data_IF_162705396780
#
_entry.id   IF_162705396780
#
_cell.length_a   1.000
_cell.length_b   1.000
_cell.length_c   1.000
_cell.angle_alpha   90.00
_cell.angle_beta   90.00
_cell.angle_gamma   90.00
#
_symmetry.space_group_name_H-M   'P 1'
#
loop_
_entity.id
_entity.type
_entity.pdbx_description
1 polymer ?
#
# COMPACT_ATOMS: atom_id res chain seq x y z
N UNK A 1 -27.69 -22.31 -11.79
CA UNK A 1 -27.49 -22.13 -10.59
C UNK A 1 -25.75 -21.80 -10.34
N UNK A 2 -24.66 -21.09 -10.50
CA UNK A 2 -23.54 -21.51 -10.20
C UNK A 2 -23.15 -21.41 -9.27
N UNK A 3 -22.38 -21.79 -8.53
CA UNK A 3 -22.41 -21.58 -7.23
C UNK A 3 -21.03 -20.84 -6.96
N UNK A 4 -21.64 -20.22 -7.05
CA UNK A 4 -20.53 -18.46 -6.26
C UNK A 4 -19.21 -18.84 -5.38
N UNK A 5 -18.35 -19.51 -5.37
CA UNK A 5 -17.37 -19.68 -4.48
C UNK A 5 -17.00 -18.34 -4.12
N UNK A 6 -17.63 -18.00 -3.00
CA UNK A 6 -16.85 -16.81 -1.98
C UNK A 6 -15.55 -17.17 -1.68
N UNK A 7 -14.63 -16.35 -1.89
CA UNK A 7 -13.02 -17.07 -1.69
C UNK A 7 -12.82 -16.48 -0.13
N UNK A 8 -13.58 -15.75 0.65
CA UNK A 8 -13.49 -15.51 2.05
C UNK A 8 -13.88 -17.04 3.16
N UNK A 9 -14.19 -18.02 2.47
CA UNK A 9 -14.24 -19.39 3.22
C UNK A 9 -13.32 -20.07 3.96
N UNK A 10 -12.43 -19.76 5.14
CA UNK A 10 -12.10 -20.70 6.06
C UNK A 10 -10.36 -20.25 6.35
N UNK A 11 -9.83 -19.56 6.98
CA UNK A 11 -8.61 -19.86 7.83
C UNK A 11 -9.19 -19.01 9.23
N UNK A 12 -10.38 -19.64 10.01
CA UNK A 12 -10.66 -19.70 11.48
C UNK A 12 -9.40 -20.06 12.21
N UNK A 13 -8.48 -19.42 12.89
CA UNK A 13 -7.47 -19.10 13.49
C UNK A 13 -6.11 -19.84 12.67
N UNK A 14 -5.63 -19.02 11.95
CA UNK A 14 -4.31 -19.30 11.43
C UNK A 14 -3.57 -19.12 12.26
N UNK A 15 -3.77 -18.01 13.37
CA UNK A 15 -3.42 -18.33 14.59
C UNK A 15 -2.99 -19.21 15.54
N UNK A 16 -3.91 -20.23 15.46
CA UNK A 16 -3.93 -21.65 16.18
C UNK A 16 -2.37 -22.06 15.59
N UNK A 17 -1.95 -21.88 14.46
CA UNK A 17 -1.00 -22.79 14.09
C UNK A 17 0.84 -21.77 13.74
N UNK A 18 0.39 -20.51 14.37
CA UNK A 18 1.79 -19.97 15.10
C UNK A 18 2.27 -20.88 16.01
N UNK A 19 3.62 -21.47 15.89
CA UNK A 19 4.04 -22.13 16.72
C UNK A 19 4.39 -21.52 18.00
N UNK A 20 4.45 -22.49 19.36
CA UNK A 20 4.71 -22.10 20.65
C UNK A 20 5.24 -20.61 21.23
N UNK A 21 6.74 -20.92 20.38
CA UNK A 21 7.36 -19.80 20.29
C UNK A 21 7.06 -18.63 19.73
N UNK A 22 6.26 -18.23 19.00
CA UNK A 22 5.42 -16.92 18.79
C UNK A 22 4.45 -16.13 19.55
N UNK A 23 4.10 -17.27 20.74
CA UNK A 23 3.55 -17.50 21.96
C UNK A 23 4.01 -16.89 23.03
N UNK A 24 5.39 -17.54 22.95
CA UNK A 24 5.87 -17.89 24.28
C UNK A 24 6.75 -16.39 24.17
N UNK A 25 6.10 -15.12 25.07
CA UNK A 25 7.34 -13.61 25.19
C UNK A 25 7.46 -14.76 26.77
N UNK A 26 8.97 -15.27 26.71
CA UNK A 26 9.07 -15.62 28.11
C UNK A 26 9.83 -15.13 28.99
N UNK A 27 9.03 -13.66 28.60
CA UNK A 27 10.01 -12.23 29.51
C UNK A 27 8.91 -11.85 30.40
N UNK A 28 7.67 -12.18 30.64
CA UNK A 28 6.52 -11.41 31.34
C UNK A 28 5.86 -12.23 32.31
N UNK A 29 5.96 -11.72 33.48
CA UNK A 29 5.38 -12.85 34.29
C UNK A 29 3.71 -12.49 34.66
N UNK A 30 3.00 -11.44 33.84
CA UNK A 30 1.46 -11.02 34.08
C UNK A 30 0.96 -11.31 32.83
N UNK A 31 -0.14 -12.05 33.01
CA UNK A 31 -1.24 -12.46 32.31
C UNK A 31 -2.33 -11.07 31.13
N UNK A 32 -1.76 -9.57 31.70
CA UNK A 32 -2.26 -8.56 31.63
C UNK A 32 -1.35 -7.97 30.24
N UNK A 33 -0.36 -8.16 30.42
CA UNK A 33 0.88 -8.38 29.29
C UNK A 33 0.63 -8.88 27.74
N UNK A 34 0.24 -9.82 27.93
CA UNK A 34 0.14 -11.07 26.96
C UNK A 34 -1.00 -10.65 26.13
N UNK A 35 -2.07 -9.96 26.40
CA UNK A 35 -3.46 -10.04 25.85
C UNK A 35 -3.25 -8.48 25.41
N UNK A 36 -1.79 -7.56 25.63
CA UNK A 36 -1.47 -6.50 25.40
C UNK A 36 -0.47 -6.40 23.49
N UNK A 37 0.10 -7.54 24.10
CA UNK A 37 1.14 -8.17 23.12
C UNK A 37 0.88 -8.77 21.78
N UNK A 38 -0.18 -9.61 22.02
CA UNK A 38 -1.14 -10.02 20.90
C UNK A 38 -1.77 -9.08 20.22
N UNK A 39 -2.13 -8.12 21.08
CA UNK A 39 -2.88 -7.10 20.35
C UNK A 39 -1.71 -6.09 19.74
N UNK A 40 -0.72 -6.40 20.21
CA UNK A 40 0.57 -5.51 19.32
C UNK A 40 0.81 -5.92 18.16
N UNK A 41 1.55 -7.68 18.28
CA UNK A 41 1.52 -8.36 17.16
C UNK A 41 0.29 -8.32 15.67
N UNK A 42 -0.66 -8.67 16.55
CA UNK A 42 -2.17 -8.59 15.47
C UNK A 42 -1.88 -6.95 14.71
N UNK A 43 -1.67 -5.91 15.68
CA UNK A 43 -1.84 -4.60 15.11
C UNK A 43 -0.67 -4.37 13.99
N UNK A 44 0.29 -4.78 14.20
CA UNK A 44 1.50 -4.35 13.15
C UNK A 44 1.65 -5.78 11.92
N UNK A 45 0.76 -6.65 12.02
CA UNK A 45 0.38 -7.26 10.73
C UNK A 45 -0.56 -6.50 9.32
N UNK A 46 -1.71 -5.82 10.58
CA UNK A 46 -2.34 -4.64 10.37
C UNK A 46 -1.88 -3.19 9.14
N UNK A 47 -0.97 -2.59 9.45
CA UNK A 47 0.01 -1.73 9.26
C UNK A 47 0.37 -2.01 7.93
N UNK A 48 0.89 -1.07 7.00
CA UNK A 48 1.70 -0.80 5.92
C UNK A 48 3.28 -0.31 6.62
N UNK A 49 3.96 -1.12 6.08
CA UNK A 49 5.67 -1.07 6.74
C UNK A 49 5.97 0.88 6.36
N UNK A 50 6.11 1.58 7.74
CA UNK A 50 6.11 3.16 7.27
C UNK A 50 6.88 3.65 6.61
N UNK A 51 8.13 2.85 6.32
CA UNK A 51 9.39 3.59 5.14
C UNK A 51 9.11 2.02 4.09
N UNK A 52 9.85 3.03 2.96
CA UNK A 52 9.52 2.40 1.87
C UNK A 52 11.82 2.19 1.34
N UNK A 53 11.55 1.21 1.12
CA UNK A 53 13.69 0.53 1.28
C UNK A 53 13.78 0.18 -0.68
N UNK A 54 14.77 0.61 -0.96
CA UNK A 54 15.25 0.21 -1.98
C UNK A 54 16.22 -0.04 -2.15
N UNK A 55 16.34 -1.27 -2.92
CA UNK A 55 17.67 -1.42 -2.83
C UNK A 55 18.44 -1.45 -4.69
N UNK A 56 19.65 -0.54 -4.35
CA UNK A 56 20.53 0.21 -5.06
C UNK A 56 21.38 -1.23 -6.56
N UNK A 57 21.19 -1.46 -7.83
CA UNK A 57 22.22 -1.85 -8.53
C UNK A 57 23.33 -1.09 -8.60
N UNK A 58 24.10 -1.29 -7.94
CA UNK A 58 25.17 -0.46 -7.84
C UNK A 58 26.36 -0.90 -8.82
N UNK A 59 26.01 -1.54 -9.65
CA UNK A 59 26.73 -2.36 -10.84
C UNK A 59 26.76 -1.32 -12.10
N UNK A 60 25.28 -0.72 -12.06
CA UNK A 60 25.01 0.49 -12.94
C UNK A 60 24.64 1.64 -12.77
N UNK A 61 24.53 1.98 -11.34
CA UNK A 61 23.81 3.35 -10.71
C UNK A 61 24.63 3.54 -9.62
N UNK A 62 25.31 4.69 -9.02
CA UNK A 62 25.69 5.17 -7.86
C UNK A 62 24.33 5.09 -6.95
N UNK A 63 24.61 5.07 -5.74
CA UNK A 63 23.91 5.18 -4.29
C UNK A 63 23.63 6.72 -4.26
N UNK A 64 23.86 7.44 -4.69
CA UNK A 64 23.93 8.76 -4.60
C UNK A 64 23.08 9.88 -5.96
N UNK A 65 23.75 9.29 -6.86
CA UNK A 65 22.72 9.83 -8.27
C UNK A 65 21.36 9.06 -8.32
N UNK A 66 20.88 8.05 -7.86
CA UNK A 66 19.71 7.33 -7.13
C UNK A 66 18.95 8.66 -6.21
N UNK A 67 19.62 8.26 -5.68
CA UNK A 67 19.19 9.60 -4.54
C UNK A 67 18.49 10.65 -5.08
N UNK A 68 19.40 11.26 -5.51
CA UNK A 68 19.25 12.60 -6.28
C UNK A 68 18.12 12.52 -7.47
N UNK A 69 17.44 11.44 -7.90
CA UNK A 69 16.68 10.91 -9.13
C UNK A 69 15.14 10.96 -8.23
N UNK A 70 15.77 10.29 -6.48
CA UNK A 70 14.20 10.14 -6.25
C UNK A 70 13.71 11.55 -5.44
N UNK A 71 15.04 11.93 -4.67
CA UNK A 71 14.27 13.67 -4.54
C UNK A 71 13.64 14.12 -5.56
N UNK A 72 14.53 14.18 -6.67
CA UNK A 72 13.86 15.06 -7.51
C UNK A 72 12.17 14.96 -7.35
N UNK A 73 11.83 13.39 -7.82
CA UNK A 73 10.67 12.82 -8.13
C UNK A 73 9.58 13.34 -6.74
N UNK A 74 10.01 13.09 -5.70
CA UNK A 74 9.35 13.30 -4.22
C UNK A 74 8.85 14.94 -4.21
N UNK A 75 9.96 15.58 -4.78
CA UNK A 75 9.74 17.16 -4.86
C UNK A 75 8.51 17.68 -5.28
N UNK A 76 8.37 16.97 -6.45
CA UNK A 76 7.60 17.31 -8.18
C UNK A 76 5.83 16.90 -7.28
N UNK A 77 6.51 15.24 -6.99
CA UNK A 77 5.01 15.30 -6.05
C UNK A 77 4.84 16.02 -4.96
N UNK A 78 5.16 16.35 -4.06
CA UNK A 78 4.82 17.17 -2.95
C UNK A 78 4.43 18.30 -3.77
N UNK A 79 4.76 18.84 -4.00
CA UNK A 79 4.33 20.24 -4.88
C UNK A 79 2.95 19.99 -5.58
N UNK A 80 2.52 18.86 -6.25
CA UNK A 80 1.13 18.18 -6.78
C UNK A 80 0.46 18.52 -5.73
N UNK A 81 0.66 17.67 -4.41
CA UNK A 81 0.12 17.61 -3.53
C UNK A 81 -0.37 18.45 -1.88
N UNK A 82 0.40 19.66 -2.57
CA UNK A 82 0.84 20.72 -1.36
C UNK A 82 1.25 20.24 -0.18
N UNK A 83 2.11 19.39 0.08
CA UNK A 83 2.92 18.42 0.99
C UNK A 83 4.19 18.86 1.30
N UNK A 84 5.14 18.88 2.57
CA UNK A 84 6.49 18.31 2.30
C UNK A 84 6.86 17.21 1.81
N UNK A 85 8.13 17.03 1.13
CA UNK A 85 8.90 16.41 0.25
C UNK A 85 9.07 15.23 1.63
N UNK A 86 8.83 13.99 1.43
CA UNK A 86 9.42 12.58 2.10
C UNK A 86 10.92 12.54 2.48
N UNK A 87 11.59 12.42 3.39
CA UNK A 87 13.03 12.61 4.02
C UNK A 87 13.44 10.86 3.05
N UNK A 88 14.71 11.37 2.37
CA UNK A 88 15.31 10.10 2.20
C UNK A 88 16.95 10.14 2.21
N UNK A 89 17.22 8.61 3.15
CA UNK A 89 18.99 8.66 3.22
C UNK A 89 19.18 7.42 2.93
N UNK A 90 20.79 7.05 2.73
CA UNK A 90 21.09 5.53 2.63
C UNK A 90 21.25 5.29 4.10
N UNK A 91 21.07 3.85 3.78
CA UNK A 91 20.88 3.09 5.38
C UNK A 91 22.85 2.87 6.04
N UNK A 92 22.71 3.11 7.43
CA UNK A 92 24.12 3.17 7.55
C UNK A 92 24.98 1.96 7.59
N UNK A 93 23.80 0.75 7.60
CA UNK A 93 25.10 -0.39 7.71
C UNK A 93 24.97 -1.02 6.08
N UNK A 94 23.62 -0.51 5.16
CA UNK A 94 23.55 -1.07 4.05
C UNK A 94 23.85 -0.20 2.59
N UNK A 95 25.04 -0.17 2.51
CA UNK A 95 25.68 0.77 1.10
C UNK A 95 24.76 1.09 -0.14
N UNK A 96 23.97 -0.02 -0.70
CA UNK A 96 23.09 -0.10 -1.52
C UNK A 96 22.18 -0.06 -1.01
N UNK A 97 21.48 0.47 0.11
CA UNK A 97 20.13 0.35 0.32
C UNK A 97 19.39 2.19 0.66
N UNK A 98 18.90 2.50 0.00
CA UNK A 98 18.08 3.55 -0.07
C UNK A 98 16.78 3.60 0.83
N UNK A 99 16.82 4.62 2.17
CA UNK A 99 15.36 4.64 2.95
C UNK A 99 14.47 5.63 2.60
N UNK A 100 13.94 6.13 2.75
CA UNK A 100 12.44 6.99 2.37
C UNK A 100 11.61 6.87 3.20
N UNK A 101 11.60 7.88 4.07
CA UNK A 101 10.71 8.29 5.39
C UNK A 101 9.14 8.39 4.68
N UNK A 102 8.20 8.13 5.65
CA UNK A 102 6.90 8.52 5.41
C UNK A 102 6.94 10.01 5.20
N UNK A 103 5.64 10.09 4.55
CA UNK A 103 5.30 11.54 4.48
C UNK A 103 5.01 12.17 5.70
N UNK A 104 4.90 13.42 5.80
CA UNK A 104 4.43 13.89 6.92
C UNK A 104 3.25 13.75 7.50
N UNK A 105 2.31 13.41 8.54
CA UNK A 105 1.29 13.10 8.88
C UNK A 105 0.90 14.30 9.41
N UNK A 106 0.33 15.33 8.17
CA UNK A 106 -0.71 16.26 7.71
C UNK A 106 -1.83 15.42 7.51
N UNK A 107 -3.53 15.20 8.08
CA UNK A 107 -4.09 14.39 7.91
C UNK A 107 -4.72 14.21 6.66
N UNK A 108 -4.57 13.21 6.48
CA UNK A 108 -5.32 12.56 5.32
C UNK A 108 -6.35 13.51 5.42
N UNK A 109 -6.91 14.06 4.25
CA UNK A 109 -8.08 14.79 4.75
C UNK A 109 -9.24 13.96 3.94
N UNK A 110 -9.98 13.43 5.27
CA UNK A 110 -10.97 12.07 4.74
C UNK A 110 -12.38 13.11 4.35
N UNK A 111 -11.62 13.94 3.23
CA UNK A 111 -12.46 14.49 1.80
C UNK A 111 -13.03 13.16 1.72
N UNK A 112 -14.05 12.37 2.29
CA UNK A 112 -14.83 11.12 2.03
C UNK A 112 -15.80 12.02 0.40
N UNK A 113 -15.07 12.19 -0.91
CA UNK A 113 -15.57 12.03 -1.94
C UNK A 113 -17.07 11.37 -1.99
N UNK A 114 -17.81 12.14 -2.73
CA UNK A 114 -19.29 11.35 -2.93
C UNK A 114 -18.98 9.68 -4.00
N UNK A 115 -17.78 9.31 -3.93
CA UNK A 115 -17.24 8.75 -5.52
C UNK A 115 -16.50 7.78 -4.28
N UNK A 116 -17.06 5.88 -4.52
CA UNK A 116 -16.12 5.01 -3.58
C UNK A 116 -15.99 4.16 -5.06
N UNK A 117 -14.22 3.47 -4.60
CA UNK A 117 -13.97 2.82 -5.54
C UNK A 117 -13.57 1.00 -4.55
N UNK A 118 -13.98 0.61 -4.84
CA UNK A 118 -14.08 -1.21 -3.93
C UNK A 118 -12.61 -1.51 -5.20
N UNK A 119 -11.81 -2.03 -4.07
CA UNK A 119 -10.71 -2.57 -4.78
C UNK A 119 -10.54 -4.16 -4.25
N UNK A 120 -9.65 -5.44 -4.72
CA UNK A 120 -9.33 -6.10 -3.90
C UNK A 120 -8.65 -6.07 -2.99
N UNK A 121 -8.13 -7.04 -1.41
CA UNK A 121 -7.16 -7.37 -1.01
C UNK A 121 -5.55 -7.11 -1.43
N UNK A 122 -5.58 -7.69 -2.52
CA UNK A 122 -4.05 -7.56 -2.94
C UNK A 122 -3.57 -5.99 -3.75
N UNK A 123 -4.60 -5.74 -3.84
CA UNK A 123 -4.93 -3.69 -4.69
C UNK A 123 -4.71 -2.72 -3.63
N UNK A 124 -5.49 -3.50 -2.18
CA UNK A 124 -5.63 -2.47 -1.35
C UNK A 124 -3.94 -2.27 -0.04
N UNK A 125 -3.61 -3.68 -0.35
CA UNK A 125 -2.18 -3.72 0.14
C UNK A 125 -1.68 -3.47 -0.84
N UNK A 126 -1.04 -2.71 -2.21
CA UNK A 126 -0.24 -2.04 -2.80
C UNK A 126 -0.68 -0.83 -2.52
N UNK A 127 -1.62 -0.48 -2.32
CA UNK A 127 -2.19 0.82 -2.45
C UNK A 127 -1.74 1.54 -1.15
N UNK A 128 -2.02 1.00 0.08
CA UNK A 128 -1.09 1.33 1.36
C UNK A 128 0.10 1.35 1.36
N UNK A 129 1.01 0.72 0.34
CA UNK A 129 2.81 1.23 0.50
C UNK A 129 2.83 2.50 -1.19
N UNK A 130 1.60 3.14 -1.46
CA UNK A 130 1.83 3.94 -2.33
C UNK A 130 1.60 3.05 -3.86
N UNK A 131 1.29 2.42 -4.10
CA UNK A 131 0.70 1.86 -5.47
C UNK A 131 -0.92 3.17 -6.06
N UNK A 132 -0.66 3.15 -7.50
CA UNK A 132 -2.22 3.62 -8.02
C UNK A 132 -2.82 2.07 -7.97
N UNK A 133 -4.28 2.71 -8.34
CA UNK A 133 -5.45 1.91 -8.47
C UNK A 133 -5.39 1.89 -10.22
N UNK A 134 -5.46 0.33 -10.61
CA UNK A 134 -5.57 0.01 -11.78
C UNK A 134 -6.81 -1.03 -12.06
N UNK A 135 -7.43 -0.69 -13.11
CA UNK A 135 -8.54 -1.52 -13.96
C UNK A 135 -8.87 -2.67 -13.32
N UNK A 136 -7.80 -3.39 -13.56
CA UNK A 136 -7.88 -5.11 -12.99
C UNK A 136 -7.92 -5.67 -11.70
N UNK A 137 -7.54 -4.60 -10.42
CA UNK A 137 -7.80 -4.41 -8.77
C UNK A 137 -9.15 -4.04 -9.08
N UNK A 138 -10.18 -3.32 -9.21
CA UNK A 138 -11.27 -2.98 -9.06
C UNK A 138 -12.39 -4.11 -9.31
N UNK A 139 -12.89 -3.75 -7.85
CA UNK A 139 -14.22 -5.19 -8.01
C UNK A 139 -15.51 -4.27 -7.95
N UNK A 140 -15.53 -3.28 -8.09
CA UNK A 140 -16.58 -2.62 -7.45
C UNK A 140 -16.26 -0.86 -7.66
N UNK A 141 -17.01 -0.28 -8.38
CA UNK A 141 -17.48 1.26 -8.96
C UNK A 141 -18.78 2.08 -8.85
N UNK A 142 -19.35 2.85 -8.07
CA UNK A 142 -21.03 3.74 -8.64
C UNK A 142 -20.96 3.36 -10.27
N UNK A 143 -22.37 3.62 -10.44
CA UNK A 143 -23.13 3.42 -11.72
C UNK A 143 -22.41 4.55 -12.44
N UNK A 144 -23.15 5.84 -11.69
CA UNK A 144 -22.76 6.99 -11.88
C UNK A 144 -21.21 7.38 -12.88
N UNK A 145 -20.35 6.79 -12.43
CA UNK A 145 -19.21 7.02 -12.88
C UNK A 145 -18.39 5.91 -13.31
N UNK A 146 -19.12 4.87 -13.49
CA UNK A 146 -18.75 3.67 -14.68
C UNK A 146 -19.32 4.50 -15.90
N UNK A 147 -20.53 5.08 -16.26
CA UNK A 147 -20.84 5.90 -17.31
C UNK A 147 -20.78 7.00 -17.61
N UNK A 148 -19.85 7.76 -16.73
CA UNK A 148 -18.94 9.01 -17.11
C UNK A 148 -17.77 8.84 -17.60
N UNK A 149 -16.92 7.33 -17.07
CA UNK A 149 -15.71 6.80 -17.65
C UNK A 149 -15.92 6.01 -19.47
N UNK A 150 -17.28 5.39 -19.42
CA UNK A 150 -17.42 5.08 -20.46
C UNK A 150 -18.03 5.81 -21.63
N UNK A 151 -18.54 7.74 -21.45
CA UNK A 151 -19.03 8.55 -22.05
C UNK A 151 -18.06 9.12 -22.43
N UNK A 152 -16.58 9.09 -21.59
CA UNK A 152 -15.59 9.68 -22.17
C UNK A 152 -14.44 9.18 -23.02
N UNK A 153 -14.68 7.68 -22.73
CA UNK A 153 -13.88 7.02 -23.94
C UNK A 153 -14.48 5.83 -24.44
N UNK A 154 -15.34 5.99 -25.66
CA UNK A 154 -16.24 4.93 -26.22
C UNK A 154 -15.24 4.12 -26.76
N UNK A 155 -14.02 3.95 -26.87
CA UNK A 155 -13.28 3.05 -27.13
C UNK A 155 -12.64 2.32 -25.85
N UNK A 156 -13.25 1.96 -24.57
CA UNK A 156 -12.72 1.81 -23.49
C UNK A 156 -12.83 0.03 -23.45
N UNK A 157 -13.44 -0.30 -24.09
CA UNK A 157 -13.62 -2.35 -24.63
C UNK A 157 -12.70 -2.70 -25.11
N UNK A 158 -12.09 -2.15 -26.36
CA UNK A 158 -10.67 -2.28 -26.78
C UNK A 158 -9.29 -1.58 -26.31
N UNK A 159 -9.44 -0.49 -25.20
CA UNK A 159 -8.57 -0.56 -24.74
C UNK A 159 -8.63 -0.94 -23.36
N UNK A 160 -9.21 -1.87 -22.70
CA UNK A 160 -9.45 -2.51 -21.53
C UNK A 160 -7.94 -3.87 -22.08
N UNK A 161 -8.14 -4.10 -22.96
CA UNK A 161 -6.91 -4.98 -23.64
C UNK A 161 -5.29 -4.50 -23.62
N UNK A 162 -5.73 -3.20 -22.92
CA UNK A 162 -4.31 -2.13 -23.16
C UNK A 162 -4.13 -2.06 -21.69
N UNK A 163 -3.47 -2.91 -20.64
CA UNK A 163 -3.25 -3.20 -19.83
C UNK A 163 -2.20 -2.23 -18.76
N UNK A 164 -2.60 -0.67 -19.22
CA UNK A 164 -1.37 0.39 -18.90
C UNK A 164 -2.10 1.51 -18.01
N UNK A 165 -3.34 2.03 -18.47
CA UNK A 165 -4.06 3.03 -18.04
C UNK A 165 -4.16 3.16 -16.73
N UNK A 166 -3.39 4.14 -15.70
CA UNK A 166 -4.02 4.59 -14.37
C UNK A 166 -5.22 4.74 -13.88
N UNK A 167 -5.80 4.48 -13.41
CA UNK A 167 -7.39 5.20 -13.09
C UNK A 167 -6.63 6.01 -12.26
N UNK A 168 -6.74 7.39 -12.21
CA UNK A 168 -6.38 8.52 -11.41
C UNK A 168 -8.02 8.37 -9.96
N UNK A 169 -7.98 7.40 -9.35
CA UNK A 169 -8.53 7.50 -7.92
C UNK A 169 -7.60 8.33 -7.58
N UNK A 170 -7.29 9.34 -7.30
CA UNK A 170 -6.51 9.80 -5.77
C UNK A 170 -7.11 9.74 -4.52
N UNK A 171 -6.86 8.94 -3.84
CA UNK A 171 -7.16 8.44 -2.60
C UNK A 171 -6.72 9.80 -1.76
#
# INVERSE_FOLDING_TARGET
>A
MTNRHFPFKKYMNILTHFPGSFKNVNCISDLDTILEESNYLSGWFLEAPKFTTIRINTLAISPEEVKQIIETGLREESEKCCQTSALIYTHPVLTDCLVIGPWHDQDVKNDFSNCEVIVDAACGAAVLRGADVFAPGIMGIPKSEFDFIHSKTPAFLNEIISWNKRLLVKI
#
